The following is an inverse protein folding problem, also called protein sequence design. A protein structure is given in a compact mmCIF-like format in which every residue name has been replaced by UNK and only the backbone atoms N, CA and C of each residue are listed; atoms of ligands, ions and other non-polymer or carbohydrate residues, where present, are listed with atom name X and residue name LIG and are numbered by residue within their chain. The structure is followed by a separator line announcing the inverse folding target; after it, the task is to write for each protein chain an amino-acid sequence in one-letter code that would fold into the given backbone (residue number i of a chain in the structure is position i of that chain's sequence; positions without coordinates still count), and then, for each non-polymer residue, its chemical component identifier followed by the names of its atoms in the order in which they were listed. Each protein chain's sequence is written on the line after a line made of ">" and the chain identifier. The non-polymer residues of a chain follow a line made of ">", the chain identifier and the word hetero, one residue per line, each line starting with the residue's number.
data_IF_203437431708
#
_entry.id   IF_203437431708
#
_cell.length_a   1.000
_cell.length_b   1.000
_cell.length_c   1.000
_cell.angle_alpha   90.00
_cell.angle_beta   90.00
_cell.angle_gamma   90.00
#
_symmetry.space_group_name_H-M   'P 1'
#
loop_
_entity.id
_entity.type
_entity.pdbx_description
1 polymer ?
#
# COMPACT_ATOMS: atom_id res chain seq x y z
N UNK A 1 -26.56 28.42 -1.78
CA UNK A 1 -25.64 28.41 -1.10
C UNK A 1 -25.63 27.68 0.65
N UNK A 2 -24.70 27.13 1.01
CA UNK A 2 -24.48 26.10 2.16
C UNK A 2 -24.98 27.47 3.55
N UNK A 3 -25.57 27.19 4.26
CA UNK A 3 -25.47 28.56 4.88
C UNK A 3 -24.56 27.94 5.99
N UNK A 4 -23.88 28.90 6.98
CA UNK A 4 -23.36 27.99 8.52
C UNK A 4 -24.01 27.74 9.18
N UNK A 5 -25.50 27.26 9.05
CA UNK A 5 -26.61 26.22 9.85
C UNK A 5 -26.79 25.25 9.26
N UNK A 6 -26.49 24.15 9.59
CA UNK A 6 -27.31 22.93 9.37
C UNK A 6 -27.86 22.05 9.79
N UNK A 7 -29.52 22.24 9.75
CA UNK A 7 -30.09 21.65 10.64
C UNK A 7 -31.51 20.67 10.20
N UNK A 8 -31.02 19.69 9.29
CA UNK A 8 -31.66 18.68 8.53
C UNK A 8 -31.96 17.55 9.84
N UNK A 9 -33.41 17.45 10.05
CA UNK A 9 -33.39 16.32 10.89
C UNK A 9 -32.28 14.62 10.89
N UNK A 10 -32.51 14.75 9.51
CA UNK A 10 -31.55 13.84 9.01
C UNK A 10 -30.13 13.41 9.37
N UNK A 11 -29.64 14.79 9.62
CA UNK A 11 -28.10 14.98 9.75
C UNK A 11 -28.31 14.38 11.02
N UNK A 12 -28.86 13.48 12.13
CA UNK A 12 -28.95 12.94 13.62
C UNK A 12 -27.90 11.82 13.24
N UNK A 13 -26.92 11.96 14.00
CA UNK A 13 -26.45 10.86 14.36
C UNK A 13 -27.21 9.61 15.06
N UNK A 14 -27.49 9.63 15.81
CA UNK A 14 -28.13 8.71 16.60
C UNK A 14 -29.42 7.76 16.55
N UNK A 15 -30.09 8.75 15.67
CA UNK A 15 -31.22 8.14 14.56
C UNK A 15 -30.91 7.06 13.42
N UNK A 16 -30.21 8.14 12.19
CA UNK A 16 -30.03 7.86 11.25
C UNK A 16 -28.95 7.27 11.12
N UNK A 17 -27.88 7.86 11.58
CA UNK A 17 -26.72 7.18 11.36
C UNK A 17 -26.63 5.31 11.92
N UNK A 18 -26.88 5.52 12.94
CA UNK A 18 -27.49 4.02 13.87
C UNK A 18 -28.48 3.11 12.89
N UNK A 19 -29.09 3.60 12.56
CA UNK A 19 -30.42 3.15 11.89
C UNK A 19 -29.90 2.35 10.19
N UNK A 20 -28.98 2.98 9.74
CA UNK A 20 -28.11 2.64 8.54
C UNK A 20 -27.36 1.97 8.93
N UNK A 21 -26.51 1.73 9.97
CA UNK A 21 -25.94 1.04 10.14
C UNK A 21 -26.82 -0.41 10.97
N UNK A 22 -27.53 -0.68 11.35
CA UNK A 22 -28.06 -1.48 11.69
C UNK A 22 -28.88 -1.89 10.58
N UNK A 23 -29.45 -1.37 9.44
CA UNK A 23 -30.00 -2.12 8.27
C UNK A 23 -28.52 -3.27 7.87
N UNK A 24 -27.61 -2.45 7.41
CA UNK A 24 -26.23 -3.15 7.15
C UNK A 24 -26.11 -4.69 8.26
N UNK A 25 -26.03 -4.06 8.99
CA UNK A 25 -25.12 -5.48 10.22
C UNK A 25 -26.21 -6.04 10.83
N UNK A 26 -27.66 -6.00 11.11
CA UNK A 26 -28.68 -5.87 12.14
C UNK A 26 -28.42 -5.82 13.20
N UNK A 27 -26.81 -5.95 14.17
CA UNK A 27 -26.54 -5.86 15.48
C UNK A 27 -25.59 -4.21 15.25
N UNK A 28 -25.95 -3.87 16.36
CA UNK A 28 -25.12 -2.40 16.54
C UNK A 28 -23.90 -2.62 17.13
N UNK A 29 -22.93 -2.99 16.37
CA UNK A 29 -21.23 -2.82 16.78
C UNK A 29 -20.35 -1.82 16.74
N UNK A 30 -20.84 -0.61 16.62
CA UNK A 30 -20.42 0.33 16.65
C UNK A 30 -21.20 1.70 17.10
N UNK A 31 -20.33 2.39 18.22
CA UNK A 31 -21.15 3.46 18.74
C UNK A 31 -20.73 5.00 18.15
N UNK A 32 -22.27 5.86 18.21
CA UNK A 32 -22.36 7.01 17.21
C UNK A 32 -22.06 7.22 15.89
N UNK A 33 -22.32 6.06 15.20
CA UNK A 33 -22.22 6.44 13.16
C UNK A 33 -22.62 7.35 13.04
N UNK A 34 -22.01 8.42 12.11
CA UNK A 34 -22.52 10.02 11.44
C UNK A 34 -23.38 9.30 10.39
N UNK A 35 -24.07 10.59 10.44
CA UNK A 35 -25.31 10.45 9.59
C UNK A 35 -24.88 10.42 7.68
N UNK A 36 -25.01 9.40 6.82
CA UNK A 36 -24.51 9.22 6.00
C UNK A 36 -25.49 10.31 4.65
N UNK A 37 -26.77 10.98 4.96
CA UNK A 37 -26.92 12.26 4.22
C UNK A 37 -26.26 13.37 4.71
N UNK A 38 -25.84 13.74 6.08
CA UNK A 38 -25.10 14.50 6.03
C UNK A 38 -23.13 14.78 5.52
N UNK A 39 -23.02 13.55 5.38
CA UNK A 39 -21.65 13.58 4.71
C UNK A 39 -21.61 13.44 3.24
N UNK A 40 -22.77 13.18 2.67
CA UNK A 40 -23.48 13.71 1.04
C UNK A 40 -23.28 15.27 0.91
N UNK A 41 -24.20 15.84 1.82
CA UNK A 41 -24.30 16.99 1.47
C UNK A 41 -22.87 17.93 2.03
N UNK A 42 -21.81 17.43 2.88
CA UNK A 42 -20.34 18.11 2.96
C UNK A 42 -19.54 17.81 1.49
N UNK A 43 -19.83 16.67 0.98
CA UNK A 43 -19.17 16.83 -0.22
C UNK A 43 -19.49 17.52 -1.13
N UNK A 44 -20.78 17.51 -1.43
CA UNK A 44 -21.55 18.47 -2.13
C UNK A 44 -21.31 19.68 -2.36
N UNK A 45 -20.84 19.89 -1.52
CA UNK A 45 -20.64 21.61 -0.67
C UNK A 45 -19.24 21.92 -0.80
N UNK A 46 -18.37 21.20 -0.94
CA UNK A 46 -17.24 21.46 -0.54
C UNK A 46 -17.05 21.10 -2.05
N UNK A 47 -17.25 20.24 -3.18
CA UNK A 47 -16.84 19.73 -4.24
C UNK A 47 -17.93 19.44 -5.43
N UNK A 48 -17.93 20.24 -6.35
CA UNK A 48 -18.87 20.30 -7.84
C UNK A 48 -18.25 18.88 -8.43
N UNK A 49 -16.96 18.39 -8.54
CA UNK A 49 -16.25 17.95 -9.47
C UNK A 49 -16.72 16.35 -9.06
N UNK A 50 -17.47 15.91 -9.86
CA UNK A 50 -17.60 14.38 -10.26
C UNK A 50 -16.37 12.85 -9.89
N UNK A 51 -15.31 13.97 -9.89
CA UNK A 51 -14.04 12.85 -9.85
C UNK A 51 -12.94 12.95 -8.85
N UNK A 52 -13.65 13.89 -8.27
CA UNK A 52 -12.74 14.20 -7.01
C UNK A 52 -12.70 13.14 -5.61
N UNK A 53 -10.93 12.85 -5.23
CA UNK A 53 -10.53 12.19 -4.15
C UNK A 53 -10.96 13.02 -2.95
N UNK A 54 -11.59 12.45 -2.17
CA UNK A 54 -12.07 12.10 -0.80
C UNK A 54 -10.75 11.71 0.50
N UNK A 55 -10.32 12.20 1.19
CA UNK A 55 -9.49 11.79 2.47
C UNK A 55 -10.36 11.53 3.46
N UNK A 56 -10.77 11.07 4.78
CA UNK A 56 -10.57 10.70 6.20
C UNK A 56 -9.96 9.89 6.58
N UNK A 57 -9.46 10.94 7.79
CA UNK A 57 -8.31 10.17 8.43
C UNK A 57 -9.02 9.43 9.72
N UNK A 58 -10.21 9.66 9.91
CA UNK A 58 -10.65 9.43 11.12
C UNK A 58 -12.21 8.53 10.74
N UNK A 59 -11.95 7.56 9.39
CA UNK A 59 -13.08 6.98 9.01
C UNK A 59 -14.11 6.63 10.08
N UNK A 60 -13.93 6.09 11.09
CA UNK A 60 -15.13 5.47 12.08
C UNK A 60 -15.56 4.24 11.49
N UNK A 61 -17.01 4.30 11.21
CA UNK A 61 -17.61 2.99 10.45
C UNK A 61 -17.56 3.03 8.89
N UNK A 62 -16.82 4.22 8.39
CA UNK A 62 -16.86 3.99 6.89
C UNK A 62 -18.27 4.76 6.07
N UNK A 63 -18.82 5.76 7.01
CA UNK A 63 -19.51 6.75 6.54
C UNK A 63 -19.39 7.80 5.29
N UNK A 64 -18.19 7.76 5.55
CA UNK A 64 -17.73 8.93 3.97
C UNK A 64 -17.27 7.98 2.86
N UNK A 65 -17.30 6.93 2.83
CA UNK A 65 -17.54 5.58 2.21
C UNK A 65 -18.81 6.00 1.21
N UNK A 66 -19.42 5.35 1.98
CA UNK A 66 -20.60 5.34 1.72
C UNK A 66 -21.28 6.44 1.19
N UNK A 67 -21.15 7.40 1.29
CA UNK A 67 -21.51 8.78 0.72
C UNK A 67 -21.25 8.45 -0.74
N UNK A 68 -19.91 8.64 -0.25
CA UNK A 68 -18.83 8.91 -2.00
C UNK A 68 -19.34 7.79 -3.32
N UNK A 69 -19.79 6.44 -2.63
CA UNK A 69 -20.13 5.19 -3.20
C UNK A 69 -21.76 5.99 -3.78
N UNK A 70 -22.88 6.09 -2.61
CA UNK A 70 -23.69 6.88 -3.05
C UNK A 70 -23.77 8.05 -4.16
N UNK A 71 -23.14 9.17 -4.01
CA UNK A 71 -23.68 10.05 -4.89
C UNK A 71 -22.60 9.24 -6.42
N UNK A 72 -21.82 8.58 -6.07
CA UNK A 72 -21.11 8.30 -7.81
C UNK A 72 -22.54 7.44 -8.54
N UNK A 73 -23.22 6.75 -7.30
CA UNK A 73 -24.37 5.69 -7.84
C UNK A 73 -25.35 7.13 -8.44
N UNK A 74 -25.59 8.03 -7.96
CA UNK A 74 -26.73 8.72 -7.63
C UNK A 74 -26.27 9.72 -9.43
N UNK A 75 -25.37 9.89 -9.68
CA UNK A 75 -24.72 11.01 -10.68
C UNK A 75 -23.84 10.52 -11.75
N UNK A 76 -23.37 9.36 -11.63
CA UNK A 76 -22.37 8.77 -12.55
C UNK A 76 -21.38 8.64 -12.31
N UNK A 77 -20.72 9.38 -10.75
CA UNK A 77 -19.65 10.27 -10.67
C UNK A 77 -18.51 9.54 -10.79
N UNK A 78 -17.38 9.74 -10.70
CA UNK A 78 -15.82 8.97 -10.16
C UNK A 78 -15.42 9.25 -9.14
N UNK A 79 -15.75 9.76 -8.10
CA UNK A 79 -15.25 10.11 -6.77
C UNK A 79 -14.17 8.98 -6.33
N UNK A 80 -13.23 9.25 -5.41
CA UNK A 80 -12.86 8.21 -5.05
C UNK A 80 -13.11 9.10 -3.43
N UNK A 81 -12.06 7.74 -2.77
CA UNK A 81 -11.90 7.82 -1.28
C UNK A 81 -10.74 7.18 -0.42
N UNK A 82 -9.82 7.91 0.15
CA UNK A 82 -9.25 7.02 0.86
C UNK A 82 -10.03 7.09 2.73
N UNK A 83 -9.31 5.93 3.07
CA UNK A 83 -10.10 5.89 4.42
C UNK A 83 -9.30 5.56 5.53
N UNK A 84 -8.19 6.01 6.48
CA UNK A 84 -7.38 6.26 7.71
C UNK A 84 -8.35 5.36 8.61
N UNK A 85 -8.34 4.43 9.76
CA UNK A 85 -8.74 4.01 10.61
C UNK A 85 -7.60 3.21 11.40
N UNK A 86 -7.54 3.58 12.68
CA UNK A 86 -6.61 2.61 13.64
C UNK A 86 -7.37 1.64 14.57
N UNK A 87 -8.93 2.06 14.65
CA UNK A 87 -9.57 0.93 15.53
C UNK A 87 -9.78 -0.40 15.01
N UNK A 88 -10.02 -1.58 16.43
CA UNK A 88 -10.12 -2.54 15.56
C UNK A 88 -11.39 -3.10 15.05
N UNK A 89 -12.25 -1.96 14.97
CA UNK A 89 -13.50 -1.92 14.08
C UNK A 89 -13.60 -1.84 12.88
N UNK A 90 -12.33 -1.59 12.12
CA UNK A 90 -11.71 -1.64 10.68
C UNK A 90 -11.92 -2.75 10.20
N UNK A 91 -11.62 -3.83 10.83
CA UNK A 91 -11.92 -5.28 9.92
C UNK A 91 -13.51 -5.62 10.53
N UNK A 92 -14.68 -5.27 11.20
CA UNK A 92 -15.71 -6.01 12.03
C UNK A 92 -16.68 -5.07 11.51
N UNK A 93 -16.20 -3.80 11.19
CA UNK A 93 -17.59 -2.70 10.39
C UNK A 93 -17.25 -1.86 9.41
N UNK A 94 -15.77 -1.45 9.51
CA UNK A 94 -15.99 -0.31 8.27
C UNK A 94 -15.39 -1.28 6.91
N UNK A 95 -14.46 -2.29 7.03
CA UNK A 95 -14.16 -2.96 5.55
C UNK A 95 -15.72 -3.62 5.35
N UNK A 96 -16.47 -4.47 5.58
CA UNK A 96 -17.78 -4.93 5.75
C UNK A 96 -18.51 -4.20 5.15
N UNK A 97 -19.04 -2.62 5.75
CA UNK A 97 -19.87 -1.98 5.73
C UNK A 97 -19.37 -1.82 4.21
N UNK A 98 -18.15 -1.08 3.86
CA UNK A 98 -18.05 -0.70 1.97
C UNK A 98 -17.90 -1.88 1.06
N UNK A 99 -17.26 -3.20 1.45
CA UNK A 99 -18.31 -4.34 1.08
C UNK A 99 -19.49 -4.36 0.62
N UNK A 100 -20.58 -4.53 1.49
CA UNK A 100 -21.84 -4.83 1.73
C UNK A 100 -22.60 -2.87 0.78
N UNK A 101 -22.00 -1.94 0.86
CA UNK A 101 -22.59 -0.74 -0.07
C UNK A 101 -21.83 -1.00 -1.44
N UNK A 102 -20.86 -1.09 -1.77
CA UNK A 102 -20.48 -1.70 -3.19
C UNK A 102 -21.66 -2.64 -3.73
N UNK A 103 -21.80 -3.74 -3.20
CA UNK A 103 -22.95 -4.76 -3.52
C UNK A 103 -23.89 -4.28 -3.93
N UNK A 104 -24.69 -3.59 -2.94
CA UNK A 104 -26.20 -3.43 -2.96
C UNK A 104 -26.31 -1.72 -2.34
N UNK A 105 -27.86 -1.11 -3.01
CA UNK A 105 -27.85 0.37 -2.30
C UNK A 105 -28.65 -0.08 -1.27
N UNK A 106 -29.47 -0.96 -1.44
CA UNK A 106 -30.51 -1.17 -0.38
C UNK A 106 -29.92 -2.37 0.68
N UNK A 107 -30.37 -2.56 1.83
CA UNK A 107 -30.33 -3.18 2.96
C UNK A 107 -31.53 -3.43 3.98
N UNK A 108 -31.42 -4.35 4.44
CA UNK A 108 -32.32 -4.95 5.42
C UNK A 108 -31.71 -5.70 6.55
N UNK A 109 -31.81 -5.35 7.98
CA UNK A 109 -31.54 -6.92 8.80
C UNK A 109 -30.34 -7.48 8.23
N UNK A 110 -29.39 -6.76 7.89
CA UNK A 110 -28.38 -7.33 7.13
C UNK A 110 -28.09 -8.28 6.23
N UNK A 111 -29.34 -7.82 5.21
CA UNK A 111 -29.49 -8.73 3.67
C UNK A 111 -29.58 -7.40 2.87
N UNK A 112 -29.22 -8.07 1.58
CA UNK A 112 -29.63 -7.19 0.08
C UNK A 112 -30.90 -7.03 0.12
N UNK A 113 -31.74 -5.88 -0.33
CA UNK A 113 -32.59 -5.80 -1.00
C UNK A 113 -32.57 -5.29 -2.38
N UNK A 114 -33.23 -6.15 -3.54
CA UNK A 114 -33.46 -5.62 -4.28
C UNK A 114 -34.86 -5.01 -4.55
N UNK A 115 -34.67 -3.94 -5.82
CA UNK A 115 -35.72 -2.97 -6.27
C UNK A 115 -37.06 -4.19 -6.68
N UNK A 116 -37.83 -3.24 -7.42
CA UNK A 116 -39.06 -4.02 -7.96
C UNK A 116 -38.81 -4.55 -9.72
N UNK A 117 -37.76 -4.35 -9.88
CA UNK A 117 -36.91 -4.99 -11.27
C UNK A 117 -36.00 -6.23 -10.63
N UNK A 118 -35.69 -6.38 -9.49
CA UNK A 118 -34.32 -7.39 -8.80
C UNK A 118 -33.10 -6.93 -9.02
N UNK A 119 -33.20 -5.60 -9.34
CA UNK A 119 -31.69 -4.53 -9.22
C UNK A 119 -31.15 -4.73 -8.13
N UNK A 120 -30.53 -5.08 -7.75
CA UNK A 120 -29.55 -4.62 -6.28
C UNK A 120 -28.69 -3.36 -6.46
N UNK A 121 -28.74 -2.99 -8.07
CA UNK A 121 -27.44 -1.36 -8.00
C UNK A 121 -26.70 -1.51 -7.49
N UNK A 122 -25.63 -2.46 -7.22
CA UNK A 122 -24.48 -2.71 -7.31
C UNK A 122 -23.58 -1.61 -8.02
N UNK A 123 -22.16 -1.31 -7.25
CA UNK A 123 -21.23 -0.14 -8.07
C UNK A 123 -19.79 -0.93 -8.05
N UNK A 124 -19.96 -1.62 -9.25
CA UNK A 124 -18.12 -1.96 -9.38
C UNK A 124 -17.33 -1.33 -9.12
N UNK A 125 -16.86 -1.74 -8.21
CA UNK A 125 -15.14 -0.80 -7.56
C UNK A 125 -13.73 -1.73 -7.44
N UNK A 126 -12.57 -1.10 -7.69
CA UNK A 126 -11.79 -2.36 -6.43
C UNK A 126 -11.36 -1.46 -5.49
N UNK A 127 -11.09 -2.01 -4.74
CA UNK A 127 -10.80 -1.47 -3.10
C UNK A 127 -9.71 -1.79 -2.65
N UNK A 128 -8.79 -1.04 -2.33
CA UNK A 128 -7.43 -1.40 -1.60
C UNK A 128 -7.43 -1.44 -0.28
N UNK A 129 -6.73 -2.53 -0.02
CA UNK A 129 -6.97 -2.48 1.64
C UNK A 129 -5.38 -2.44 2.26
N UNK A 130 -5.03 -1.66 2.79
CA UNK A 130 -3.37 -1.88 3.59
C UNK A 130 -3.08 -1.58 5.09
N UNK A 131 -2.60 -2.57 5.17
CA UNK A 131 -2.64 -2.50 6.91
C UNK A 131 -1.26 -2.92 6.80
N UNK A 132 -0.91 -1.73 7.83
CA UNK A 132 0.55 -0.96 8.15
C UNK A 132 0.63 -1.38 9.55
N UNK A 133 2.16 -1.77 9.61
CA UNK A 133 2.81 -2.60 11.01
C UNK A 133 3.45 -1.28 11.36
N UNK A 134 3.61 -1.09 13.01
CA UNK A 134 4.14 -0.30 13.64
C UNK A 134 5.47 0.36 13.50
N UNK A 135 5.93 1.26 13.75
CA UNK A 135 7.27 1.44 13.86
C UNK A 135 7.91 0.51 15.20
N UNK A 136 7.58 0.47 16.33
CA UNK A 136 7.81 -0.47 17.43
C UNK A 136 7.79 -1.52 16.57
N UNK A 137 6.90 -2.38 16.10
CA UNK A 137 7.18 -3.45 15.31
C UNK A 137 8.43 -4.16 14.80
N UNK A 138 9.21 -2.84 13.80
CA UNK A 138 9.96 -3.29 12.79
C UNK A 138 11.37 -2.79 14.31
N UNK A 139 10.90 -2.42 15.16
CA UNK A 139 12.23 -2.06 16.39
C UNK A 139 11.99 -3.71 17.14
N UNK A 140 10.91 -4.41 17.46
CA UNK A 140 10.89 -5.28 18.12
C UNK A 140 11.53 -6.36 16.94
N UNK A 141 11.77 -6.56 15.98
CA UNK A 141 12.28 -7.72 15.23
C UNK A 141 13.58 -7.34 15.07
N UNK A 142 14.36 -6.35 15.55
CA UNK A 142 15.51 -6.59 16.15
C UNK A 142 15.77 -7.45 17.52
N UNK A 143 16.16 -8.37 16.88
CA UNK A 143 17.35 -9.47 18.22
C UNK A 143 18.39 -8.98 18.57
N UNK A 144 19.13 -8.30 19.17
CA UNK A 144 20.33 -8.32 20.13
C UNK A 144 20.92 -9.85 20.50
N UNK A 145 21.63 -10.23 19.44
CA UNK A 145 22.77 -11.59 20.20
C UNK A 145 23.58 -11.06 20.85
N UNK A 146 23.51 -12.26 22.10
CA UNK A 146 25.04 -11.22 23.17
C UNK A 146 25.90 -12.02 22.26
N UNK A 147 26.94 -11.83 21.51
CA UNK A 147 28.08 -12.11 20.93
C UNK A 147 29.67 -12.30 21.46
N UNK A 148 29.28 -11.85 22.82
CA UNK A 148 30.64 -11.34 23.97
C UNK A 148 31.98 -12.52 23.94
N UNK A 149 31.54 -13.72 23.59
CA UNK A 149 32.94 -14.35 23.44
C UNK A 149 33.71 -14.21 22.05
N UNK A 150 33.15 -14.02 20.93
CA UNK A 150 33.71 -13.43 19.70
C UNK A 150 34.59 -12.67 19.57
N UNK A 151 34.19 -11.42 20.62
CA UNK A 151 34.63 -9.73 20.69
C UNK A 151 35.95 -10.27 21.57
N UNK A 152 36.20 -10.51 22.39
CA UNK A 152 37.56 -11.18 23.32
C UNK A 152 38.96 -11.25 22.73
N UNK A 153 38.63 -11.64 21.52
CA UNK A 153 40.27 -12.00 20.23
C UNK A 153 40.49 -11.02 19.44
N UNK A 154 39.55 -9.88 19.16
CA UNK A 154 39.70 -9.30 17.93
C UNK A 154 40.90 -7.69 18.62
N UNK A 155 41.46 -6.96 17.64
CA UNK A 155 42.41 -5.95 18.50
C UNK A 155 40.66 -4.86 18.00
N UNK A 156 41.14 -3.81 18.78
CA UNK A 156 40.14 -2.48 19.31
C UNK A 156 39.69 -1.54 18.01
N UNK A 157 40.95 -1.61 17.05
CA UNK A 157 40.14 -0.66 15.92
C UNK A 157 39.48 -1.47 14.76
N UNK A 158 39.71 -2.66 14.73
CA UNK A 158 39.07 -3.82 13.95
C UNK A 158 37.78 -4.32 14.39
N UNK A 159 37.87 -4.25 15.89
CA UNK A 159 36.31 -4.05 16.37
C UNK A 159 35.02 -3.02 16.19
N UNK A 160 35.46 -2.09 16.15
CA UNK A 160 34.68 -1.35 15.96
C UNK A 160 33.86 -1.50 14.94
N UNK A 161 34.72 -1.74 13.44
CA UNK A 161 34.32 -1.86 12.62
C UNK A 161 33.45 -2.95 11.47
N UNK A 162 34.15 -4.12 12.47
CA UNK A 162 33.68 -5.41 11.65
C UNK A 162 32.39 -5.44 13.15
N UNK A 163 32.34 -5.10 13.73
CA UNK A 163 31.24 -5.07 15.34
C UNK A 163 30.12 -4.27 14.58
N UNK A 164 29.94 -3.12 13.88
CA UNK A 164 28.94 -2.36 13.66
C UNK A 164 28.51 -2.85 12.59
N UNK A 165 29.35 -3.31 11.43
CA UNK A 165 28.78 -4.08 10.33
C UNK A 165 28.26 -5.69 10.68
N UNK A 166 29.21 -6.18 11.27
CA UNK A 166 28.43 -7.52 11.33
C UNK A 166 27.75 -7.75 12.30
N UNK A 167 27.76 -7.11 13.25
CA UNK A 167 26.48 -6.68 14.36
C UNK A 167 24.99 -6.01 13.87
N UNK A 168 25.11 -5.27 12.94
CA UNK A 168 24.16 -4.89 12.61
C UNK A 168 23.92 -5.45 11.68
N UNK A 169 24.33 -6.63 10.51
CA UNK A 169 23.54 -7.31 9.75
C UNK A 169 23.55 -8.61 10.12
N UNK A 170 23.62 -9.29 11.34
CA UNK A 170 23.27 -9.87 11.85
C UNK A 170 21.98 -9.94 12.54
N UNK A 171 21.94 -8.80 13.38
CA UNK A 171 20.87 -8.53 13.98
C UNK A 171 19.55 -8.22 13.64
N UNK A 172 19.75 -7.43 12.23
CA UNK A 172 18.31 -7.11 11.37
C UNK A 172 18.50 -8.06 10.51
N UNK A 173 18.74 -9.09 10.74
CA UNK A 173 18.43 -10.43 9.54
C UNK A 173 17.12 -10.34 9.38
N UNK A 174 15.97 -10.29 10.15
CA UNK A 174 14.77 -10.34 10.52
C UNK A 174 14.07 -9.35 10.00
N UNK A 175 14.89 -8.05 10.06
CA UNK A 175 13.77 -6.70 10.11
C UNK A 175 14.64 -6.19 8.44
N UNK A 176 13.69 -5.29 8.66
CA UNK A 176 13.35 -4.43 7.03
C UNK A 176 14.51 -3.59 6.61
N UNK A 177 15.63 -2.84 7.81
CA UNK A 177 16.68 -2.48 7.36
C UNK A 177 18.36 -3.82 7.13
N UNK A 178 17.70 -4.79 7.00
CA UNK A 178 18.51 -5.73 6.52
C UNK A 178 18.42 -6.12 5.02
N UNK A 179 19.32 -5.66 3.76
CA UNK A 179 19.11 -5.63 2.48
C UNK A 179 19.11 -6.72 1.94
N UNK A 180 19.86 -7.89 2.99
CA UNK A 180 19.22 -9.44 2.22
C UNK A 180 18.13 -9.74 2.52
N UNK A 181 17.35 -9.31 2.61
CA UNK A 181 15.81 -9.96 2.28
C UNK A 181 15.17 -9.15 1.07
N UNK A 182 15.83 -8.27 0.55
CA UNK A 182 15.73 -8.16 -0.56
C UNK A 182 15.71 -9.26 -1.95
N UNK A 183 16.61 -9.90 -1.49
CA UNK A 183 16.88 -11.40 -2.47
C UNK A 183 15.68 -12.78 -2.51
N UNK A 184 15.02 -12.58 -1.48
CA UNK A 184 13.43 -13.37 -1.33
C UNK A 184 12.58 -12.31 -1.20
N UNK A 185 11.94 -11.25 -1.85
CA UNK A 185 11.41 -10.08 -1.19
C UNK A 185 10.09 -10.16 -1.14
N UNK A 186 9.34 -11.95 -1.71
CA UNK A 186 8.03 -12.09 -1.97
C UNK A 186 7.92 -13.03 -1.03
N UNK A 187 9.05 -13.57 0.13
CA UNK A 187 8.72 -14.34 1.94
C UNK A 187 9.18 -13.63 3.03
N UNK A 188 8.88 -11.89 2.76
CA UNK A 188 9.83 -11.27 3.52
C UNK A 188 8.16 -11.68 4.91
N UNK A 189 8.88 -11.79 6.04
CA UNK A 189 7.98 -11.90 6.88
C UNK A 189 8.60 -10.64 8.43
N UNK A 190 7.41 -10.55 9.27
CA UNK A 190 7.89 -9.92 10.96
C UNK A 190 6.60 -10.41 11.51
N UNK A 191 7.26 -10.65 12.90
CA UNK A 191 6.44 -10.30 13.85
C UNK A 191 6.06 -9.18 14.46
N UNK A 192 4.19 -9.12 14.33
CA UNK A 192 3.14 -8.09 14.65
C UNK A 192 2.65 -8.17 15.85
N UNK A 193 2.71 -6.69 17.08
CA UNK A 193 1.82 -7.30 17.47
C UNK A 193 0.15 -6.79 17.54
N UNK A 194 -0.32 -7.93 18.26
CA UNK A 194 -1.69 -8.34 17.95
C UNK A 194 -2.38 -7.76 19.06
N UNK A 195 -1.51 -7.58 19.93
CA UNK A 195 -1.89 -6.47 21.49
C UNK A 195 -1.26 -6.02 22.23
N UNK A 196 -1.53 -4.88 23.32
CA UNK A 196 -0.89 -4.35 23.79
C UNK A 196 -0.33 -4.65 24.65
N UNK A 197 -0.27 -6.46 25.22
CA UNK A 197 0.23 -7.16 26.15
C UNK A 197 1.06 -7.69 25.90
N UNK A 198 1.46 -7.27 24.29
CA UNK A 198 2.74 -8.05 23.71
C UNK A 198 2.67 -9.04 22.92
N UNK A 199 2.06 -9.72 22.92
CA UNK A 199 1.54 -10.94 21.90
C UNK A 199 1.85 -10.87 20.79
N UNK A 200 3.12 -11.46 19.75
CA UNK A 200 2.93 -11.19 18.53
C UNK A 200 2.47 -12.61 17.46
N UNK A 201 2.30 -11.65 16.48
CA UNK A 201 2.04 -13.31 15.22
C UNK A 201 3.11 -12.64 14.15
N UNK A 202 3.65 -13.99 13.64
CA UNK A 202 4.34 -14.12 12.04
C UNK A 202 3.54 -13.56 10.98
N UNK A 203 3.73 -12.58 10.28
CA UNK A 203 3.09 -11.41 9.25
C UNK A 203 3.80 -11.62 8.01
N UNK A 204 2.97 -11.95 7.10
CA UNK A 204 3.96 -11.61 5.73
C UNK A 204 3.76 -9.86 5.42
N UNK A 205 4.98 -9.77 5.16
CA UNK A 205 5.03 -8.12 4.65
C UNK A 205 4.91 -7.93 2.94
N UNK A 206 4.30 -7.37 2.83
CA UNK A 206 4.52 -6.61 1.13
C UNK A 206 5.40 -5.93 0.89
N UNK A 207 6.37 -6.23 0.40
CA UNK A 207 7.74 -5.09 -0.39
C UNK A 207 7.58 -4.26 -1.34
N UNK A 208 6.68 -5.27 -2.18
CA UNK A 208 6.32 -5.01 -3.66
C UNK A 208 5.33 -3.79 -3.36
N UNK A 209 4.26 -3.72 -2.48
CA UNK A 209 3.33 -2.42 -2.16
C UNK A 209 3.98 -1.52 -1.66
N UNK A 210 4.95 -1.68 -0.50
CA UNK A 210 5.06 -1.45 0.55
C UNK A 210 6.53 0.07 -0.01
N UNK A 211 7.38 -0.60 -1.36
CA UNK A 211 8.31 0.20 -1.97
C UNK A 211 7.42 1.38 -3.48
N UNK A 212 6.27 0.82 -4.06
CA UNK A 212 5.54 1.69 -4.54
C UNK A 212 4.67 2.32 -4.04
N UNK A 213 4.65 2.44 -2.59
CA UNK A 213 3.80 3.55 -1.68
C UNK A 213 4.91 4.90 -1.38
N UNK A 214 6.29 4.12 -0.86
CA UNK A 214 7.06 5.13 -0.64
C UNK A 214 8.00 5.73 -2.04
N UNK A 215 7.78 5.30 -3.27
CA UNK A 215 7.79 6.24 -4.51
C UNK A 215 6.93 6.97 -4.87
N UNK A 216 5.40 6.48 -4.36
CA UNK A 216 4.28 7.38 -4.31
C UNK A 216 3.69 7.17 -5.88
N UNK A 217 4.59 5.79 -6.37
CA UNK A 217 4.00 5.36 -7.91
C UNK A 217 2.35 5.05 -7.98
N UNK A 218 2.32 5.78 -9.20
CA UNK A 218 0.79 5.59 -10.03
C UNK A 218 0.62 3.99 -10.81
N UNK A 219 0.46 3.36 -10.34
CA UNK A 219 0.54 1.66 -10.73
C UNK A 219 -0.60 2.02 -11.69
N UNK A 220 -0.47 1.60 -13.10
CA UNK A 220 -0.93 1.51 -14.25
C UNK A 220 -1.63 -0.14 -14.68
N UNK A 221 0.25 -0.74 -14.01
CA UNK A 221 -0.10 -2.94 -14.67
C UNK A 221 0.47 -3.25 -13.64
N UNK A 222 0.41 -4.48 -13.46
CA UNK A 222 0.85 -5.33 -12.61
C UNK A 222 1.35 -6.55 -13.35
N UNK A 223 2.54 -7.00 -13.45
CA UNK A 223 2.70 -8.56 -14.60
C UNK A 223 3.65 -9.51 -13.30
N UNK A 224 2.45 -10.49 -12.96
CA UNK A 224 2.53 -11.31 -11.68
C UNK A 224 3.34 -12.31 -12.95
N UNK A 225 4.68 -12.94 -12.57
CA UNK A 225 5.35 -13.92 -13.34
C UNK A 225 6.22 -14.67 -12.09
N UNK A 226 5.83 -14.82 -10.74
CA UNK A 226 6.53 -15.32 -10.12
C UNK A 226 6.51 -16.63 -9.91
N UNK A 227 5.53 -17.48 -9.80
CA UNK A 227 4.79 -19.16 -9.99
C UNK A 227 5.94 -19.61 -11.03
N UNK A 228 6.08 -18.80 -12.31
CA UNK A 228 6.67 -19.49 -13.93
C UNK A 228 7.24 -19.34 -13.65
N UNK A 229 8.46 -17.89 -13.89
CA UNK A 229 9.31 -16.85 -14.34
C UNK A 229 9.84 -16.88 -13.10
N UNK A 230 9.59 -16.35 -11.62
CA UNK A 230 10.73 -15.89 -10.57
C UNK A 230 10.86 -14.14 -10.77
N UNK A 231 9.35 -13.68 -10.82
CA UNK A 231 9.42 -12.24 -11.42
C UNK A 231 8.16 -11.57 -10.89
N UNK A 232 8.02 -10.39 -10.73
CA UNK A 232 7.22 -9.86 -10.81
C UNK A 232 7.28 -7.82 -11.24
N UNK A 233 6.53 -7.55 -12.01
CA UNK A 233 6.79 -6.42 -12.61
C UNK A 233 5.69 -5.02 -12.12
N UNK A 234 6.05 -4.00 -12.30
CA UNK A 234 4.78 -3.22 -11.60
C UNK A 234 5.38 -1.68 -12.72
N UNK A 235 4.38 -1.62 -13.49
CA UNK A 235 4.09 -0.48 -14.34
C UNK A 235 3.84 0.93 -13.67
N UNK A 236 4.15 2.35 -13.78
CA UNK A 236 3.62 3.22 -13.70
C UNK A 236 4.10 4.58 -14.15
N UNK A 237 3.56 5.50 -13.25
CA UNK A 237 4.04 7.07 -13.12
C UNK A 237 4.09 7.37 -11.82
N UNK A 238 5.50 8.54 -12.03
CA UNK A 238 5.99 8.58 -10.61
C UNK A 238 4.94 10.46 -10.32
N UNK A 239 5.70 10.58 -8.89
CA UNK A 239 4.68 11.89 -9.00
C UNK A 239 5.68 13.21 -9.88
N UNK A 240 6.79 13.09 -9.87
CA UNK A 240 6.80 14.10 -11.43
C UNK A 240 6.67 13.79 -12.68
N UNK A 241 6.40 12.98 -12.94
CA UNK A 241 5.18 12.46 -14.39
C UNK A 241 6.29 11.61 -14.89
N UNK A 242 7.66 11.03 -14.42
CA UNK A 242 8.35 10.06 -15.25
C UNK A 242 7.86 8.65 -15.29
N UNK A 243 7.56 7.88 -16.35
CA UNK A 243 7.67 6.77 -16.22
C UNK A 243 8.37 5.79 -15.51
N UNK A 244 8.03 4.74 -14.70
CA UNK A 244 8.84 3.97 -14.20
C UNK A 244 8.22 2.09 -14.45
N UNK A 245 9.35 1.63 -14.01
CA UNK A 245 9.61 -0.03 -14.07
C UNK A 245 9.86 -0.07 -12.72
N UNK A 246 9.51 -1.08 -11.72
CA UNK A 246 10.18 -1.23 -10.85
C UNK A 246 10.03 -3.16 -10.92
N UNK A 247 11.00 -3.76 -11.10
CA UNK A 247 10.94 -5.22 -11.44
C UNK A 247 11.76 -5.98 -9.93
N UNK A 248 10.85 -6.73 -9.46
CA UNK A 248 11.01 -7.29 -8.38
C UNK A 248 11.61 -8.65 -8.96
N UNK A 249 12.36 -9.32 -8.68
CA UNK A 249 12.51 -10.74 -9.14
C UNK A 249 13.22 -11.70 -7.52
N UNK A 250 13.18 -13.05 -7.17
CA UNK A 250 13.34 -14.04 -6.62
C UNK A 250 15.42 -13.88 -7.39
N UNK A 251 16.31 -13.70 -6.66
CA UNK A 251 17.41 -13.60 -7.52
C UNK A 251 18.02 -14.86 -7.47
N UNK A 252 17.49 -15.82 -6.45
CA UNK A 252 18.09 -17.53 -6.69
C UNK A 252 17.32 -17.88 -7.65
N UNK A 253 16.42 -17.54 -8.14
CA UNK A 253 15.48 -18.29 -9.57
C UNK A 253 16.34 -17.35 -10.75
N UNK A 254 16.18 -16.33 -10.67
CA UNK A 254 17.22 -15.13 -11.59
C UNK A 254 17.87 -14.80 -11.20
N UNK A 255 19.13 -15.50 -11.46
CA UNK A 255 20.36 -14.61 -11.76
C UNK A 255 20.97 -14.10 -12.36
N UNK A 256 22.22 -13.02 -12.91
CA UNK A 256 22.58 -12.22 -13.39
C UNK A 256 22.52 -12.67 -15.22
N UNK A 257 22.25 -14.13 -15.75
CA UNK A 257 22.09 -14.37 -16.74
C UNK A 257 20.16 -14.72 -17.25
N UNK A 258 19.64 -15.22 -16.15
CA UNK A 258 18.23 -15.04 -16.36
C UNK A 258 17.97 -13.65 -16.39
N UNK A 259 18.59 -12.34 -15.52
CA UNK A 259 18.06 -11.08 -15.83
C UNK A 259 18.53 -10.61 -16.78
N UNK A 260 19.51 -10.99 -17.74
CA UNK A 260 19.55 -10.35 -19.08
C UNK A 260 18.79 -11.14 -20.53
N UNK A 261 17.68 -12.18 -20.29
CA UNK A 261 16.87 -12.92 -20.77
C UNK A 261 15.53 -12.06 -20.42
N UNK A 262 15.54 -12.15 -19.25
CA UNK A 262 14.36 -11.16 -18.76
C UNK A 262 14.46 -9.75 -19.25
N UNK A 263 15.13 -8.87 -18.94
CA UNK A 263 15.20 -7.56 -19.53
C UNK A 263 14.96 -7.87 -21.39
N UNK A 264 15.39 -8.34 -21.99
CA UNK A 264 15.13 -8.61 -23.81
C UNK A 264 14.05 -9.63 -23.74
N UNK A 265 12.92 -9.69 -23.14
CA UNK A 265 11.76 -10.37 -22.90
C UNK A 265 10.60 -8.96 -22.48
N UNK A 266 11.35 -7.96 -21.82
CA UNK A 266 10.63 -6.40 -21.17
C UNK A 266 11.20 -5.79 -22.32
N UNK A 267 11.71 -6.09 -23.60
CA UNK A 267 12.35 -5.10 -24.13
C UNK A 267 12.88 -3.56 -23.48
N UNK A 268 13.52 -3.83 -22.69
CA UNK A 268 14.13 -2.71 -21.58
C UNK A 268 15.78 -2.97 -22.26
N UNK A 269 16.04 -1.77 -22.80
CA UNK A 269 17.35 -1.65 -23.34
C UNK A 269 17.73 -0.06 -23.30
N UNK A 270 18.98 0.36 -23.48
CA UNK A 270 19.17 1.84 -23.01
C UNK A 270 18.54 2.35 -24.16
N UNK A 271 18.62 1.94 -25.46
CA UNK A 271 18.21 2.41 -27.22
C UNK A 271 16.98 2.78 -27.34
N UNK A 272 16.23 1.88 -26.41
CA UNK A 272 14.08 1.89 -26.53
C UNK A 272 13.85 1.13 -25.57
N UNK A 273 14.13 2.58 -24.36
CA UNK A 273 12.96 1.83 -23.30
C UNK A 273 12.30 2.91 -23.11
N UNK A 274 10.79 2.11 -23.14
CA UNK A 274 9.52 2.70 -22.51
C UNK A 274 9.28 3.34 -21.09
N UNK A 275 10.58 2.98 -20.20
CA UNK A 275 10.60 3.64 -18.93
C UNK A 275 11.79 4.55 -19.04
N UNK A 276 11.60 5.84 -18.35
CA UNK A 276 12.61 6.99 -17.86
C UNK A 276 13.28 6.49 -17.10
N UNK A 277 12.81 5.44 -15.63
CA UNK A 277 13.21 5.03 -14.86
C UNK A 277 13.66 3.34 -14.31
N UNK A 278 14.31 2.52 -14.68
CA UNK A 278 14.13 1.42 -13.60
C UNK A 278 14.44 0.81 -12.79
N UNK A 279 13.56 0.55 -11.61
CA UNK A 279 14.02 0.18 -10.45
C UNK A 279 14.14 -1.45 -10.13
N UNK A 280 15.53 -2.03 -9.78
CA UNK A 280 15.75 -3.59 -9.50
C UNK A 280 16.70 -4.15 -8.40
N UNK A 281 15.68 -5.43 -7.76
CA UNK A 281 16.60 -5.61 -6.31
C UNK A 281 17.28 -6.38 -7.03
N UNK A 282 18.28 -6.41 -5.77
CA UNK A 282 19.83 -7.12 -6.04
C UNK A 282 20.57 -6.88 -7.44
N UNK A 283 22.26 -7.37 -7.05
CA UNK A 283 22.84 -7.24 -7.93
C UNK A 283 22.69 -7.16 -9.37
N UNK A 284 23.07 -6.13 -10.08
CA UNK A 284 23.21 -6.25 -11.27
C UNK A 284 23.94 -6.17 -12.37
N UNK A 285 24.38 -6.47 -13.84
CA UNK A 285 25.32 -6.06 -14.43
C UNK A 285 24.56 -5.70 -15.70
N UNK A 286 23.43 -4.66 -15.90
CA UNK A 286 22.95 -4.00 -16.66
C UNK A 286 23.60 -2.57 -17.32
N UNK A 287 23.91 -2.82 -18.44
CA UNK A 287 24.40 -1.50 -18.81
C UNK A 287 23.64 -0.44 -19.03
N UNK A 288 23.97 0.69 -18.46
CA UNK A 288 22.96 2.03 -18.25
C UNK A 288 23.60 3.19 -19.38
N UNK A 289 24.35 2.71 -20.16
CA UNK A 289 25.24 4.00 -21.12
C UNK A 289 25.23 3.40 -22.73
N UNK A 290 24.50 4.18 -23.08
CA UNK A 290 24.53 3.54 -24.84
C UNK A 290 24.81 4.74 -25.36
N UNK A 291 25.85 4.35 -26.71
CA UNK A 291 26.02 5.13 -27.81
C UNK A 291 25.37 4.57 -29.33
N UNK A 292 24.61 5.68 -29.92
CA UNK A 292 24.54 4.76 -31.04
C UNK A 292 25.25 5.11 -32.07
N UNK A 293 24.94 4.91 -33.75
CA UNK A 293 25.90 4.82 -34.51
C UNK A 293 25.98 6.50 -35.17
N UNK A 294 25.27 7.40 -34.27
CA UNK A 294 25.98 9.23 -34.80
C UNK A 294 25.99 9.50 -33.77
N UNK A 295 27.20 8.78 -32.42
CA UNK A 295 27.25 9.57 -31.52
C UNK A 295 26.45 10.10 -30.48
N UNK A 296 25.12 9.98 -30.35
CA UNK A 296 24.41 10.25 -29.20
C UNK A 296 24.42 9.23 -28.67
N UNK A 297 24.75 9.50 -26.72
CA UNK A 297 24.72 8.88 -26.32
C UNK A 297 23.10 8.90 -25.25
N UNK A 298 22.72 7.64 -25.27
CA UNK A 298 21.45 7.11 -24.09
C UNK A 298 21.70 7.16 -23.10
N UNK A 299 21.20 7.23 -22.02
CA UNK A 299 21.08 6.88 -20.50
C UNK A 299 20.02 6.16 -20.06
N UNK A 300 19.99 5.07 -19.69
CA UNK A 300 18.72 4.13 -18.69
C UNK A 300 19.04 4.34 -17.36
N UNK A 301 17.61 5.26 -16.76
CA UNK A 301 18.33 5.59 -15.21
C UNK A 301 17.95 3.89 -14.52
N UNK A 302 19.17 3.66 -13.92
CA UNK A 302 18.77 2.20 -13.33
C UNK A 302 19.05 2.21 -11.46
N UNK A 303 18.32 2.15 -10.47
CA UNK A 303 18.42 2.19 -9.45
C UNK A 303 18.07 0.79 -8.96
N UNK A 304 18.66 0.78 -7.69
CA UNK A 304 18.48 -0.82 -6.95
C UNK A 304 17.90 -0.19 -5.81
N UNK A 305 16.65 -1.00 -5.99
CA UNK A 305 15.55 -0.94 -4.73
C UNK A 305 15.62 -0.60 -3.64
N UNK A 306 17.01 -1.54 -2.75
CA UNK A 306 17.55 -1.50 -1.30
C UNK A 306 17.71 -0.15 -0.92
N UNK A 307 18.52 0.66 -2.11
CA UNK A 307 18.94 1.96 -1.66
C UNK A 307 18.12 3.23 -1.65
N UNK A 308 17.06 3.15 -2.80
CA UNK A 308 16.14 3.63 -2.54
C UNK A 308 15.31 3.31 -1.54
N UNK A 309 14.62 2.31 -1.39
CA UNK A 309 13.89 2.15 -0.23
C UNK A 309 14.40 2.61 1.40
N UNK A 310 15.77 1.93 1.17
CA UNK A 310 16.03 2.36 2.19
C UNK A 310 16.19 4.24 2.78
N UNK A 311 16.55 4.93 1.68
CA UNK A 311 16.72 6.10 1.72
C UNK A 311 15.51 7.05 1.57
N UNK A 312 13.99 6.43 1.02
CA UNK A 312 12.91 7.04 0.92
C UNK A 312 12.03 6.69 2.27
N UNK A 313 12.61 5.31 3.27
CA UNK A 313 12.37 4.75 4.63
C UNK A 313 12.42 5.60 5.72
N UNK A 314 14.30 5.82 5.29
CA UNK A 314 14.89 6.44 6.64
C UNK A 314 15.61 7.96 6.22
N UNK A 315 15.31 8.09 5.28
CA UNK A 315 15.65 9.77 4.95
C UNK A 315 15.21 10.82 5.51
N UNK A 316 16.20 11.90 6.14
CA UNK A 316 15.12 13.30 6.36
C UNK A 316 14.50 13.87 5.10
N UNK A 317 13.34 13.81 5.45
CA UNK A 317 11.71 14.59 4.55
C UNK A 317 12.93 15.90 4.32
N UNK A 318 13.47 15.68 2.81
CA UNK A 318 13.87 17.19 2.15
C UNK A 318 12.77 18.31 2.00
#
# INVERSE_FOLDING_TARGET
>A
MPTTWWEKGEYASANYGASELKALFSNKDFDFPKAKGLVEDVIRACSNLKDSLILDYFAGSGTTAHAVINLNREDGGRRKYILVEQGEYFDTVLKPRVQKVVYAENWKDGKPEADKESSLHGVPQIVKVLKLESYEDTLNNLVLKDNSDLFAKLNDDVKEDYLLRYMLADQSRDSLLNTEVFKWPFNYQMDIATNSAGATERMDIDLVETFNYLLGLRVHAVKDRLEKDGYLAVEGTLPDGETALVLWRDCEKVGYEGLDALLGRLKINPQDSEYDTVYINGDHNITTVWENENGVSGRLKIRQIESEFMALMFGEAQ
#
